data_IF_808206498196
#
_entry.id   IF_808206498196
#
_cell.length_a   1.000
_cell.length_b   1.000
_cell.length_c   1.000
_cell.angle_alpha   90.00
_cell.angle_beta   90.00
_cell.angle_gamma   90.00
#
_symmetry.space_group_name_H-M   'P 1'
#
loop_
_entity.id
_entity.type
_entity.pdbx_description
1 polymer ?
#
# COMPACT_ATOMS: atom_id res chain seq x y z
N UNK A 1 18.60 -22.08 16.38
CA UNK A 1 18.27 -20.90 17.22
C UNK A 1 19.02 -19.72 17.76
N UNK A 2 19.77 -19.91 18.51
CA UNK A 2 20.61 -19.34 19.66
C UNK A 2 21.87 -19.18 18.76
N UNK A 3 22.16 -19.87 17.97
CA UNK A 3 23.49 -19.70 17.21
C UNK A 3 22.42 -18.25 16.09
N UNK A 4 22.28 -18.84 15.41
CA UNK A 4 21.44 -17.48 14.22
C UNK A 4 20.66 -16.05 15.23
N UNK A 5 20.30 -16.04 16.87
CA UNK A 5 20.10 -15.15 17.72
C UNK A 5 21.61 -14.21 17.94
N UNK A 6 22.35 -14.99 18.04
CA UNK A 6 23.91 -14.73 18.25
C UNK A 6 24.15 -14.33 17.48
N UNK A 7 24.54 -14.44 15.73
CA UNK A 7 24.79 -13.74 14.78
C UNK A 7 24.56 -12.92 14.37
N UNK A 8 22.93 -12.48 14.54
CA UNK A 8 22.65 -11.22 14.42
C UNK A 8 22.17 -10.41 15.29
N UNK A 9 22.49 -10.62 16.42
CA UNK A 9 22.67 -9.61 17.60
C UNK A 9 23.71 -8.80 17.38
N UNK A 10 24.92 -9.52 16.99
CA UNK A 10 26.45 -9.55 16.80
C UNK A 10 26.10 -8.18 15.57
N UNK A 11 25.76 -8.36 15.01
CA UNK A 11 26.27 -7.92 13.18
C UNK A 11 24.95 -7.44 12.66
N UNK A 12 23.85 -7.34 13.24
CA UNK A 12 22.34 -6.38 12.71
C UNK A 12 22.15 -5.43 14.13
N UNK A 13 22.17 -4.33 13.55
CA UNK A 13 21.33 -3.41 14.03
C UNK A 13 19.83 -3.68 14.78
N UNK A 14 19.28 -4.61 13.69
CA UNK A 14 17.54 -4.70 14.02
C UNK A 14 17.76 -5.71 14.68
N UNK A 15 16.46 -6.07 15.30
CA UNK A 15 16.17 -6.88 15.82
C UNK A 15 15.80 -8.05 14.60
N UNK A 16 16.24 -9.57 14.77
CA UNK A 16 16.17 -10.83 14.28
C UNK A 16 14.67 -11.26 13.58
N UNK A 17 14.71 -10.50 12.37
CA UNK A 17 13.23 -10.88 11.25
C UNK A 17 13.34 -12.01 11.24
N UNK A 18 14.17 -13.41 10.67
CA UNK A 18 13.63 -14.55 10.92
C UNK A 18 13.11 -15.32 12.07
N UNK A 19 13.73 -14.97 12.90
CA UNK A 19 13.82 -15.61 14.60
C UNK A 19 12.53 -14.91 14.96
N UNK A 20 12.14 -14.02 14.67
CA UNK A 20 10.89 -13.27 14.75
C UNK A 20 9.66 -13.75 14.37
N UNK A 21 9.47 -13.76 12.89
CA UNK A 21 8.89 -14.65 12.16
C UNK A 21 8.57 -16.26 12.50
N UNK A 22 9.87 -16.78 12.81
CA UNK A 22 9.94 -18.29 12.93
C UNK A 22 9.25 -18.24 14.88
N UNK A 23 9.34 -17.68 15.35
CA UNK A 23 8.54 -17.45 16.90
C UNK A 23 7.51 -17.48 16.80
N UNK A 24 6.62 -16.11 15.50
CA UNK A 24 5.09 -16.17 16.01
C UNK A 24 4.61 -16.94 15.10
N UNK A 25 4.87 -17.75 13.90
CA UNK A 25 4.52 -18.89 13.32
C UNK A 25 4.29 -19.75 14.52
N UNK A 26 5.38 -20.75 14.71
CA UNK A 26 5.15 -21.42 15.71
C UNK A 26 4.48 -21.17 17.45
N UNK A 27 4.29 -20.12 17.72
CA UNK A 27 3.53 -19.93 18.62
C UNK A 27 1.69 -20.30 18.41
N UNK A 28 1.63 -19.87 17.57
CA UNK A 28 -0.01 -20.15 16.61
C UNK A 28 -0.06 -21.75 17.23
N UNK A 29 1.28 -22.02 16.15
CA UNK A 29 0.52 -23.53 16.17
C UNK A 29 1.00 -24.38 17.64
N UNK A 30 1.73 -23.74 18.57
CA UNK A 30 1.62 -24.19 19.71
C UNK A 30 0.48 -23.80 20.61
N UNK A 31 0.14 -22.56 20.74
CA UNK A 31 -1.62 -22.52 21.31
C UNK A 31 -2.82 -23.36 20.72
N UNK A 32 -2.52 -23.65 19.69
CA UNK A 32 -3.35 -24.34 19.43
C UNK A 32 -3.75 -25.95 19.52
N UNK A 33 -2.30 -26.32 19.81
CA UNK A 33 -2.13 -27.66 20.26
C UNK A 33 -2.06 -27.74 21.91
N UNK A 34 -1.80 -27.15 22.81
CA UNK A 34 -2.12 -26.62 23.79
C UNK A 34 -3.23 -26.65 24.16
N UNK A 35 -4.30 -26.35 23.45
CA UNK A 35 -5.91 -26.13 24.04
C UNK A 35 -6.04 -27.30 23.63
N UNK A 36 -5.61 -28.25 22.52
CA UNK A 36 -6.42 -29.70 22.70
C UNK A 36 -5.52 -30.54 23.53
N UNK A 37 -4.45 -30.60 24.08
CA UNK A 37 -3.95 -31.20 25.00
C UNK A 37 -5.01 -30.74 26.38
N UNK A 38 -5.39 -29.81 26.63
CA UNK A 38 -6.07 -28.80 27.50
C UNK A 38 -7.89 -29.58 27.64
N UNK A 39 -7.78 -29.85 26.15
CA UNK A 39 -9.02 -31.09 25.82
C UNK A 39 -9.46 -32.13 26.21
N UNK A 40 -8.21 -32.89 25.76
CA UNK A 40 -8.33 -34.38 25.51
C UNK A 40 -7.27 -34.74 26.82
N UNK A 41 -7.19 -33.73 28.14
CA UNK A 41 -6.29 -34.75 29.44
C UNK A 41 -7.34 -35.03 30.39
N UNK A 42 -7.32 -36.29 30.25
CA UNK A 42 -8.50 -37.22 31.36
C UNK A 42 -7.21 -37.62 32.48
N UNK A 43 -6.34 -37.52 32.68
CA UNK A 43 -5.19 -38.35 33.75
C UNK A 43 -4.43 -37.30 34.01
N UNK A 44 -3.72 -37.70 35.57
CA UNK A 44 -3.13 -36.42 35.57
C UNK A 44 -2.09 -36.28 35.33
N UNK A 45 -0.86 -37.24 34.43
CA UNK A 45 -0.06 -37.12 33.71
C UNK A 45 0.08 -36.10 32.30
N UNK A 46 -1.35 -36.58 31.60
CA UNK A 46 -1.67 -35.52 30.59
C UNK A 46 -1.98 -33.95 31.12
N UNK A 47 -2.44 -33.81 32.41
CA UNK A 47 -2.55 -32.55 32.94
C UNK A 47 -1.42 -32.00 33.02
N UNK A 48 -0.44 -33.19 33.44
CA UNK A 48 1.11 -32.02 33.68
C UNK A 48 1.87 -31.92 32.48
N UNK A 49 1.60 -32.62 31.22
CA UNK A 49 1.79 -32.60 29.70
C UNK A 49 1.27 -31.17 29.60
N UNK A 50 0.42 -30.93 29.64
CA UNK A 50 -0.73 -29.82 29.33
C UNK A 50 -0.06 -28.66 30.07
N UNK A 51 0.48 -28.70 31.27
CA UNK A 51 0.94 -27.12 32.30
C UNK A 51 2.40 -27.19 31.60
N UNK A 52 3.06 -28.31 30.81
CA UNK A 52 4.52 -27.91 30.51
C UNK A 52 4.64 -27.20 29.14
N UNK A 53 3.65 -28.28 28.50
CA UNK A 53 3.31 -27.21 27.19
C UNK A 53 2.34 -25.74 27.15
N UNK A 54 1.65 -25.21 28.10
CA UNK A 54 1.32 -23.90 28.73
C UNK A 54 2.62 -23.04 28.73
N UNK A 55 3.54 -23.97 29.79
CA UNK A 55 4.86 -23.28 29.78
C UNK A 55 5.88 -22.60 28.88
N UNK A 56 6.11 -23.48 27.68
CA UNK A 56 6.57 -23.23 26.79
C UNK A 56 5.90 -22.38 25.49
N UNK A 57 4.40 -22.22 25.32
CA UNK A 57 4.30 -21.02 24.97
C UNK A 57 4.57 -19.70 25.70
N UNK A 58 4.41 -20.08 26.56
CA UNK A 58 4.39 -18.50 27.87
C UNK A 58 6.01 -18.04 27.50
N UNK A 59 6.96 -18.82 27.74
CA UNK A 59 8.09 -18.57 27.84
C UNK A 59 8.82 -18.22 26.16
N UNK A 60 8.20 -18.84 24.72
CA UNK A 60 8.07 -18.22 23.53
C UNK A 60 7.43 -16.99 23.18
N UNK A 61 6.44 -16.70 24.03
CA UNK A 61 6.09 -15.54 24.09
C UNK A 61 6.79 -14.45 24.66
N UNK A 62 7.46 -14.49 25.61
CA UNK A 62 8.55 -13.64 26.52
C UNK A 62 9.64 -13.76 25.35
N UNK A 63 9.77 -14.64 24.73
CA UNK A 63 11.13 -14.54 23.98
C UNK A 63 10.59 -13.47 22.88
N UNK A 64 9.73 -13.46 21.96
CA UNK A 64 8.88 -12.84 21.17
C UNK A 64 8.80 -11.38 21.57
N UNK A 65 8.52 -11.22 22.88
CA UNK A 65 8.50 -9.66 23.36
C UNK A 65 10.06 -9.10 23.79
N UNK A 66 10.92 -10.13 24.78
CA UNK A 66 12.72 -9.26 24.08
C UNK A 66 12.96 -9.24 22.87
N UNK A 67 12.63 -10.09 21.65
CA UNK A 67 13.55 -10.35 20.89
C UNK A 67 12.63 -9.10 19.47
N UNK A 68 11.38 -8.38 20.02
CA UNK A 68 10.75 -6.93 19.43
C UNK A 68 10.80 -5.85 19.84
N UNK A 69 12.13 -6.13 21.18
CA UNK A 69 12.79 -4.55 21.45
C UNK A 69 13.74 -3.95 20.95
N UNK A 70 13.70 -3.03 20.11
CA UNK A 70 15.19 -1.94 19.89
C UNK A 70 16.38 -2.12 20.24
N UNK A 71 17.23 -2.39 19.30
CA UNK A 71 18.40 -2.75 20.15
C UNK A 71 19.14 -0.98 20.01
N UNK A 72 18.52 -0.23 19.66
CA UNK A 72 19.34 1.12 19.64
C UNK A 72 20.28 1.69 21.51
N UNK A 73 19.86 1.05 22.05
CA UNK A 73 20.01 1.29 23.62
C UNK A 73 21.74 0.54 23.59
N UNK A 74 22.12 -0.37 23.01
CA UNK A 74 22.71 -1.48 23.22
C UNK A 74 24.15 -1.33 22.02
N UNK A 75 23.31 -0.12 21.05
CA UNK A 75 25.23 -0.17 19.78
C UNK A 75 25.81 1.03 20.90
N UNK A 76 26.68 0.46 20.62
CA UNK A 76 27.79 1.40 20.60
C UNK A 76 28.06 2.72 20.13
N UNK A 77 28.32 3.99 19.80
CA UNK A 77 28.13 4.96 19.44
C UNK A 77 26.79 5.51 18.01
N UNK A 78 25.72 4.76 19.12
CA UNK A 78 24.42 5.39 18.11
C UNK A 78 23.98 6.67 18.36
N UNK A 79 24.44 7.17 17.62
CA UNK A 79 23.72 9.05 17.49
C UNK A 79 22.53 9.12 17.22
N UNK A 80 21.09 8.81 18.00
CA UNK A 80 19.56 9.32 17.86
C UNK A 80 19.46 10.34 16.84
N UNK A 81 20.61 11.45 16.69
CA UNK A 81 20.16 12.43 15.96
C UNK A 81 20.58 12.16 14.10
N UNK A 82 21.36 11.17 13.97
CA UNK A 82 22.19 10.80 12.74
C UNK A 82 21.24 9.76 12.24
N UNK A 83 20.47 8.58 13.27
CA UNK A 83 20.03 7.89 12.33
C UNK A 83 18.53 7.74 13.13
N UNK A 84 17.40 6.94 11.79
CA UNK A 84 15.87 6.97 12.12
C UNK A 84 15.92 5.69 13.32
N UNK A 85 14.69 5.72 13.73
CA UNK A 85 14.01 4.82 14.99
C UNK A 85 13.97 3.57 14.14
N UNK A 86 13.52 3.98 12.55
CA UNK A 86 13.23 2.91 12.10
C UNK A 86 14.60 1.61 11.45
N UNK A 87 15.51 2.07 12.00
CA UNK A 87 16.91 1.16 11.44
C UNK A 87 17.25 -0.01 12.49
N UNK A 88 16.82 0.78 13.58
CA UNK A 88 16.75 -0.88 14.88
C UNK A 88 15.47 -1.00 15.26
N UNK A 89 14.17 -0.93 14.68
CA UNK A 89 12.64 -1.17 14.56
C UNK A 89 12.61 -2.53 14.03
N UNK A 90 12.07 -3.34 15.28
CA UNK A 90 12.23 -5.33 14.42
C UNK A 90 10.68 -5.27 13.57
N UNK A 91 10.45 -6.46 13.18
CA UNK A 91 9.53 -6.71 12.39
C UNK A 91 8.18 -6.01 12.76
N UNK A 92 7.55 -6.75 14.52
CA UNK A 92 6.64 -5.68 14.89
C UNK A 92 6.31 -4.47 15.01
N UNK A 93 7.55 -3.78 15.42
CA UNK A 93 7.67 -2.33 14.92
C UNK A 93 7.24 -1.73 14.29
N UNK A 94 7.41 -2.36 12.91
CA UNK A 94 7.48 -2.03 11.56
C UNK A 94 6.21 -2.03 11.30
N UNK A 95 6.10 -3.55 11.17
CA UNK A 95 4.44 -3.91 10.90
C UNK A 95 3.27 -3.17 11.15
N UNK A 96 3.31 -2.47 13.12
CA UNK A 96 2.18 -2.18 13.41
C UNK A 96 2.91 -0.17 13.86
N UNK A 97 3.97 -0.28 12.82
CA UNK A 97 4.35 1.45 13.03
C UNK A 97 4.56 2.14 14.61
N UNK A 98 5.26 1.14 15.06
CA UNK A 98 5.06 1.74 16.38
C UNK A 98 5.73 2.51 16.92
N UNK A 99 7.51 3.02 16.00
CA UNK A 99 8.67 3.69 16.13
C UNK A 99 7.98 5.04 15.92
N UNK A 100 6.59 5.17 14.72
CA UNK A 100 6.38 6.56 14.82
C UNK A 100 4.86 7.65 16.20
N UNK A 101 5.01 6.15 17.21
CA UNK A 101 4.22 7.05 17.81
C UNK A 101 4.44 8.13 18.53
N UNK A 102 5.43 7.94 19.12
CA UNK A 102 6.30 9.73 19.33
C UNK A 102 6.35 10.58 18.90
N UNK A 103 6.34 10.71 17.80
CA UNK A 103 6.41 11.65 16.57
C UNK A 103 4.94 12.02 16.70
N UNK A 104 4.02 10.95 16.51
CA UNK A 104 2.61 11.25 16.40
C UNK A 104 2.10 12.20 17.78
N UNK A 105 2.68 11.94 18.96
CA UNK A 105 2.42 12.12 20.30
C UNK A 105 2.62 13.47 20.29
N UNK A 106 3.80 14.21 19.97
CA UNK A 106 4.59 14.97 19.22
C UNK A 106 3.82 16.18 18.65
N UNK A 107 3.58 15.78 17.83
CA UNK A 107 2.23 16.20 16.62
C UNK A 107 1.31 16.78 17.41
N UNK A 108 0.61 16.39 18.03
CA UNK A 108 -0.81 16.45 18.37
C UNK A 108 -0.19 17.18 19.54
N UNK A 109 0.34 17.48 20.38
CA UNK A 109 1.21 18.41 21.53
C UNK A 109 1.58 20.11 20.94
N UNK A 110 2.31 19.81 19.26
CA UNK A 110 2.41 21.24 18.98
C UNK A 110 2.53 21.14 17.43
N UNK A 111 2.75 22.12 16.26
CA UNK A 111 2.93 21.99 15.07
C UNK A 111 4.53 21.68 15.13
N UNK A 112 4.64 19.99 14.37
CA UNK A 112 5.74 20.14 14.05
C UNK A 112 6.86 20.65 12.87
N UNK A 113 8.25 21.27 12.84
CA UNK A 113 8.84 21.18 12.32
C UNK A 113 9.58 20.40 11.84
N UNK A 114 10.53 20.86 10.89
CA UNK A 114 11.69 19.84 10.17
C UNK A 114 12.63 19.37 11.00
N UNK A 115 12.97 20.30 11.59
CA UNK A 115 13.92 19.88 12.99
C UNK A 115 13.55 19.00 13.82
N UNK A 116 12.02 18.05 14.06
CA UNK A 116 11.07 17.27 14.33
C UNK A 116 11.32 16.21 13.86
N UNK A 117 11.04 16.56 12.66
CA UNK A 117 11.32 14.87 11.97
C UNK A 117 12.50 13.88 12.14
N UNK A 118 12.52 12.72 12.31
CA UNK A 118 13.10 11.79 12.22
C UNK A 118 14.28 11.91 11.00
N UNK A 119 15.93 11.88 10.86
CA UNK A 119 16.58 11.45 10.45
C UNK A 119 16.36 10.66 8.86
N UNK A 120 16.75 10.64 7.61
CA UNK A 120 16.17 9.56 6.89
C UNK A 120 17.10 8.43 7.02
N UNK A 121 16.40 7.28 6.67
CA UNK A 121 17.01 6.05 6.69
C UNK A 121 18.40 6.16 5.97
N UNK A 122 19.91 5.89 6.33
CA UNK A 122 20.78 5.78 5.37
C UNK A 122 20.68 4.90 3.93
N UNK A 123 19.67 3.66 4.25
CA UNK A 123 19.20 3.50 2.53
C UNK A 123 18.45 3.76 1.60
N UNK A 124 18.29 5.01 2.06
CA UNK A 124 17.01 5.95 1.74
C UNK A 124 18.00 6.87 0.90
N UNK A 125 18.47 7.16 1.70
CA UNK A 125 19.46 8.83 1.18
C UNK A 125 20.22 8.57 -0.36
N UNK A 126 20.08 9.74 -0.84
CA UNK A 126 20.39 9.78 -2.48
C UNK A 126 21.35 9.66 -2.62
N UNK A 127 22.26 10.21 -1.80
CA UNK A 127 24.24 10.05 -1.84
C UNK A 127 24.78 8.55 -1.72
N UNK A 128 23.93 7.88 -1.24
CA UNK A 128 24.40 6.44 -1.02
C UNK A 128 23.90 5.25 -1.79
N UNK A 129 22.31 5.92 -2.29
CA UNK A 129 21.64 4.96 -3.41
C UNK A 129 22.10 5.20 -4.73
N UNK A 130 22.75 7.12 -5.00
CA UNK A 130 23.58 6.87 -6.49
C UNK A 130 25.00 6.48 -6.50
N UNK A 131 25.68 6.46 -5.28
CA UNK A 131 26.95 5.53 -5.13
C UNK A 131 27.00 3.80 -5.75
N UNK A 132 25.72 3.36 -5.22
CA UNK A 132 25.70 1.98 -5.59
C UNK A 132 24.67 1.45 -6.77
N UNK A 133 24.14 2.71 -7.34
CA UNK A 133 23.15 1.97 -8.72
C UNK A 133 23.39 3.43 -9.52
N UNK A 134 24.31 4.08 -9.87
CA UNK A 134 24.28 5.09 -10.87
C UNK A 134 25.12 4.71 -12.23
N UNK A 135 25.76 3.32 -12.00
CA UNK A 135 26.23 2.21 -13.00
C UNK A 135 24.83 1.71 -13.65
N UNK A 136 23.64 1.41 -13.11
CA UNK A 136 22.40 1.26 -14.01
C UNK A 136 21.78 2.61 -14.53
N UNK A 137 22.10 3.76 -14.16
CA UNK A 137 21.11 4.70 -14.45
C UNK A 137 22.27 5.55 -15.41
N UNK A 138 23.22 5.09 -15.96
CA UNK A 138 23.87 5.51 -17.06
C UNK A 138 22.92 5.98 -18.17
N UNK A 139 23.28 7.18 -18.61
CA UNK A 139 22.03 7.62 -19.89
C UNK A 139 22.56 6.82 -21.04
N UNK A 140 24.01 6.55 -21.32
CA UNK A 140 24.41 5.94 -22.22
C UNK A 140 24.19 4.73 -22.66
N UNK A 141 23.33 4.10 -21.80
CA UNK A 141 23.25 2.68 -21.57
C UNK A 141 21.54 2.57 -22.36
N UNK A 142 20.66 3.06 -22.16
CA UNK A 142 19.44 3.11 -22.65
C UNK A 142 18.70 4.78 -23.41
N UNK A 143 20.06 5.52 -23.93
CA UNK A 143 19.35 6.27 -24.80
C UNK A 143 19.06 6.31 -26.00
N UNK A 144 17.86 6.28 -26.52
CA UNK A 144 16.55 6.24 -27.63
C UNK A 144 16.22 5.21 -27.81
N UNK A 145 15.88 4.61 -26.42
CA UNK A 145 15.24 3.11 -26.13
C UNK A 145 13.98 3.84 -25.66
N UNK A 146 12.73 3.41 -25.84
CA UNK A 146 11.32 3.53 -26.07
C UNK A 146 11.02 3.50 -24.46
N UNK A 147 11.80 2.53 -23.96
CA UNK A 147 11.10 1.93 -22.18
C UNK A 147 12.72 2.14 -21.49
N UNK A 148 13.78 3.04 -22.18
CA UNK A 148 15.22 2.48 -21.20
C UNK A 148 14.86 2.79 -19.78
N UNK A 149 14.41 4.56 -19.61
CA UNK A 149 14.62 4.72 -18.27
C UNK A 149 13.87 3.92 -17.28
N UNK A 150 12.61 3.21 -17.84
CA UNK A 150 11.90 2.30 -16.68
C UNK A 150 12.73 0.95 -16.31
N UNK A 151 13.41 0.54 -17.26
CA UNK A 151 13.97 -0.97 -17.40
C UNK A 151 15.17 -0.37 -16.50
N UNK A 152 16.07 0.80 -16.70
CA UNK A 152 17.03 0.79 -15.90
C UNK A 152 16.56 0.96 -14.15
N UNK A 153 15.41 1.65 -14.63
CA UNK A 153 15.00 2.08 -12.94
C UNK A 153 14.33 0.41 -11.73
N UNK A 154 13.95 -0.42 -12.98
CA UNK A 154 13.53 -1.64 -12.31
C UNK A 154 14.94 -2.59 -12.27
N UNK A 155 16.25 -2.33 -13.54
CA UNK A 155 17.27 -2.95 -12.52
C UNK A 155 17.97 -2.55 -11.69
N UNK A 156 17.66 -1.18 -11.33
CA UNK A 156 18.17 -0.46 -10.13
C UNK A 156 17.29 -1.01 -8.56
N UNK A 157 16.60 -1.01 -9.20
CA UNK A 157 16.00 -1.15 -7.83
C UNK A 157 15.01 -2.63 -7.68
N UNK A 158 15.38 -3.79 -8.08
CA UNK A 158 14.91 -5.13 -8.63
C UNK A 158 14.92 -5.39 -7.07
N UNK A 159 15.90 -5.42 -6.31
CA UNK A 159 15.51 -6.35 -4.82
C UNK A 159 14.99 -5.68 -4.09
N UNK A 160 14.50 -3.84 -3.63
CA UNK A 160 13.52 -3.68 -3.35
C UNK A 160 12.35 -3.41 -3.72
N UNK A 161 12.14 -3.65 -5.27
CA UNK A 161 10.74 -4.29 -6.03
C UNK A 161 10.23 -5.65 -5.83
N UNK A 162 11.29 -6.57 -5.28
CA UNK A 162 10.63 -7.88 -4.92
C UNK A 162 9.99 -7.79 -3.35
N UNK A 163 10.52 -7.56 -2.86
CA UNK A 163 10.02 -7.00 -1.37
C UNK A 163 8.44 -6.82 -1.12
N UNK A 164 8.13 -6.44 -1.38
CA UNK A 164 6.57 -5.83 -1.41
C UNK A 164 5.30 -7.26 -1.89
N UNK A 165 6.12 -8.03 -2.75
CA UNK A 165 5.38 -8.86 -3.14
C UNK A 165 5.21 -9.94 -2.22
N UNK A 166 5.85 -10.60 -1.20
CA UNK A 166 5.56 -11.09 -0.01
C UNK A 166 4.15 -11.06 0.45
N UNK A 167 4.40 -9.74 0.88
CA UNK A 167 3.79 -9.09 1.63
C UNK A 167 2.16 -9.20 1.63
N UNK A 168 1.83 -8.61 -0.54
CA UNK A 168 1.00 -9.12 -1.40
C UNK A 168 0.73 -10.11 -1.52
N UNK A 169 1.04 -11.09 -2.00
CA UNK A 169 0.72 -12.29 -1.70
C UNK A 169 -0.07 -12.90 -0.88
N UNK A 170 0.61 -12.57 0.65
CA UNK A 170 -0.13 -12.80 2.07
C UNK A 170 -1.30 -12.42 2.01
N UNK A 171 -1.20 -11.00 1.54
CA UNK A 171 -2.50 -10.15 1.73
C UNK A 171 -3.64 -10.74 1.16
N UNK A 172 -3.22 -11.51 -0.24
CA UNK A 172 -4.20 -11.87 -0.74
C UNK A 172 -4.57 -13.34 -0.87
N UNK A 173 -3.81 -13.88 0.08
CA UNK A 173 -3.99 -15.28 0.86
C UNK A 173 -5.32 -14.67 1.75
N UNK A 174 -4.80 -14.17 2.63
CA UNK A 174 -6.08 -13.52 4.09
C UNK A 174 -6.86 -13.14 3.31
N UNK A 175 -7.08 -12.72 2.51
CA UNK A 175 -8.48 -12.11 1.66
C UNK A 175 -9.35 -13.22 1.09
N UNK A 176 -8.56 -14.25 0.70
CA UNK A 176 -9.47 -15.34 0.24
C UNK A 176 -9.88 -16.30 1.59
N UNK A 177 -9.39 -16.23 2.44
CA UNK A 177 -9.66 -17.21 4.08
C UNK A 177 -10.90 -16.46 4.53
N UNK A 178 -11.52 -15.21 4.05
CA UNK A 178 -12.64 -14.49 4.88
C UNK A 178 -13.74 -14.90 4.25
N UNK A 179 -14.02 -15.63 2.76
CA UNK A 179 -15.50 -16.47 2.51
C UNK A 179 -15.19 -17.88 3.09
N UNK A 180 -14.51 -18.70 3.07
CA UNK A 180 -14.06 -19.67 3.97
C UNK A 180 -14.50 -20.21 5.47
N UNK A 181 -14.43 -18.69 6.31
CA UNK A 181 -14.89 -18.65 7.96
C UNK A 181 -16.42 -18.11 7.66
N UNK A 182 -17.03 -17.45 7.05
CA UNK A 182 -18.14 -17.11 6.74
C UNK A 182 -18.88 -18.11 6.13
N UNK A 183 -18.19 -19.01 5.39
CA UNK A 183 -19.10 -20.23 4.69
C UNK A 183 -19.31 -21.25 6.26
N UNK A 184 -18.11 -21.80 7.21
CA UNK A 184 -17.98 -22.05 8.02
C UNK A 184 -18.78 -21.83 9.42
N UNK A 185 -19.14 -20.18 9.00
CA UNK A 185 -19.39 -19.88 10.79
C UNK A 185 -21.16 -19.84 10.05
N UNK A 186 -21.11 -19.57 9.10
CA UNK A 186 -23.03 -20.17 8.83
C UNK A 186 -23.46 -21.60 8.51
N UNK A 187 -22.60 -22.48 8.26
CA UNK A 187 -22.86 -24.10 8.62
C UNK A 187 -23.01 -24.09 9.81
N UNK A 188 -22.05 -23.28 10.74
CA UNK A 188 -22.11 -23.57 12.09
C UNK A 188 -23.41 -23.34 12.57
N UNK A 189 -23.91 -21.79 12.50
CA UNK A 189 -24.99 -21.12 13.12
C UNK A 189 -26.37 -22.33 12.29
N UNK A 190 -26.27 -22.97 11.59
CA UNK A 190 -27.51 -23.46 10.56
C UNK A 190 -28.18 -24.57 11.16
N UNK A 191 -27.12 -25.70 12.25
CA UNK A 191 -27.06 -26.56 12.57
C UNK A 191 -27.84 -26.26 14.43
N UNK A 192 -28.93 -26.17 13.92
CA UNK A 192 -29.43 -25.40 15.52
C UNK A 192 -30.55 -26.71 15.96
N UNK A 193 -30.01 -28.38 15.77
CA UNK A 193 -30.59 -29.28 16.44
C UNK A 193 -29.67 -30.08 16.79
N UNK A 194 -28.02 -30.10 16.69
CA UNK A 194 -27.43 -30.54 16.89
C UNK A 194 -26.32 -29.93 18.33
N UNK A 195 -26.32 -30.37 19.69
CA UNK A 195 -25.33 -30.07 20.20
C UNK A 195 -23.88 -29.88 19.90
N UNK A 196 -23.78 -29.20 19.31
CA UNK A 196 -22.16 -28.80 18.48
C UNK A 196 -21.21 -27.93 19.38
N UNK A 197 -20.46 -29.10 19.70
CA UNK A 197 -19.14 -28.78 21.03
C UNK A 197 -18.65 -27.06 20.64
N UNK A 198 -19.64 -25.98 22.25
CA UNK A 198 -19.02 -24.71 21.81
C UNK A 198 -17.52 -24.52 21.44
N UNK A 199 -16.93 -25.18 21.68
CA UNK A 199 -15.13 -25.56 21.23
C UNK A 199 -15.46 -24.60 19.57
N UNK A 200 -16.17 -25.19 19.25
CA UNK A 200 -16.63 -25.03 17.46
C UNK A 200 -16.18 -23.63 16.96
N UNK A 201 -17.23 -23.00 17.78
CA UNK A 201 -17.30 -21.39 18.17
C UNK A 201 -16.39 -20.42 18.42
N UNK A 202 -15.29 -21.49 19.37
CA UNK A 202 -14.62 -20.48 19.99
C UNK A 202 -13.37 -20.26 18.74
N UNK A 203 -13.10 -21.15 18.68
CA UNK A 203 -12.11 -21.45 17.22
C UNK A 203 -12.43 -21.00 15.90
N UNK A 204 -13.68 -20.76 15.31
CA UNK A 204 -13.78 -20.14 14.46
C UNK A 204 -13.75 -18.19 15.03
N UNK A 205 -13.61 -17.92 16.09
CA UNK A 205 -13.67 -16.67 16.48
C UNK A 205 -12.08 -16.29 16.75
N UNK A 206 -11.48 -17.13 17.36
CA UNK A 206 -9.90 -17.44 17.04
C UNK A 206 -9.44 -17.17 15.33
N UNK A 207 -10.30 -17.80 14.62
CA UNK A 207 -9.66 -17.92 13.03
C UNK A 207 -10.35 -16.35 12.43
N UNK A 208 -11.38 -16.00 12.77
CA UNK A 208 -11.31 -14.45 12.20
C UNK A 208 -10.51 -13.60 13.14
N UNK A 209 -10.05 -13.48 13.92
CA UNK A 209 -9.31 -12.51 14.71
C UNK A 209 -7.77 -12.43 13.79
N UNK A 210 -7.14 -13.91 13.36
CA UNK A 210 -6.58 -14.65 12.72
C UNK A 210 -6.07 -13.85 11.76
N UNK A 211 -7.20 -13.86 10.68
CA UNK A 211 -7.17 -13.61 8.92
C UNK A 211 -7.47 -11.84 9.34
N UNK A 212 -8.45 -11.24 10.19
CA UNK A 212 -8.18 -9.64 10.37
C UNK A 212 -6.84 -9.36 10.89
N UNK A 213 -6.52 -9.38 11.47
CA UNK A 213 -4.87 -9.35 12.15
C UNK A 213 -4.17 -9.70 10.85
N UNK A 214 -3.65 -10.52 10.61
CA UNK A 214 -2.87 -11.00 9.19
C UNK A 214 -3.60 -10.14 8.00
N UNK A 215 -4.33 -10.12 7.47
CA UNK A 215 -4.79 -8.94 6.90
C UNK A 215 -4.14 -7.37 7.09
N UNK A 216 -4.14 -6.53 8.18
CA UNK A 216 -3.96 -5.46 8.60
C UNK A 216 -2.60 -5.56 8.63
N UNK A 217 -1.70 -6.56 9.22
CA UNK A 217 0.08 -6.82 8.89
C UNK A 217 -0.02 -6.35 8.20
N UNK A 218 -0.59 -7.54 6.84
CA UNK A 218 -0.06 -7.80 5.52
C UNK A 218 0.06 -6.77 4.48
N UNK A 219 -1.48 -5.86 5.03
CA UNK A 219 -1.81 -4.61 4.10
C UNK A 219 -0.38 -3.26 4.74
N UNK A 220 -0.12 -3.46 5.74
CA UNK A 220 0.96 -2.62 6.47
C UNK A 220 2.10 -2.64 5.78
N UNK A 221 2.61 -3.38 5.92
CA UNK A 221 3.87 -4.22 5.29
C UNK A 221 4.16 -4.17 3.97
N UNK A 222 2.98 -4.46 3.23
CA UNK A 222 3.10 -4.17 1.58
C UNK A 222 3.12 -2.51 1.50
N UNK A 223 2.25 -1.60 2.24
CA UNK A 223 2.73 -0.10 2.02
C UNK A 223 3.82 0.19 2.32
N UNK A 224 4.53 -0.37 3.06
CA UNK A 224 5.83 -0.04 4.26
C UNK A 224 6.88 -0.16 2.76
N UNK A 225 6.57 -1.21 2.01
CA UNK A 225 7.53 -1.54 1.61
C UNK A 225 7.50 -0.88 -0.24
N UNK A 226 6.22 -1.15 -0.57
CA UNK A 226 5.90 0.03 -2.08
C UNK A 226 6.39 1.01 -1.60
N UNK A 227 6.15 2.31 -0.31
CA UNK A 227 6.70 3.55 -0.42
C UNK A 227 7.93 3.59 0.04
N UNK A 228 8.65 2.80 0.48
CA UNK A 228 10.24 2.79 0.11
C UNK A 228 10.62 2.62 -0.65
N UNK A 229 9.87 1.68 -1.90
CA UNK A 229 10.27 1.36 -3.39
C UNK A 229 10.62 2.99 -3.86
N UNK A 230 8.92 3.15 -3.68
CA UNK A 230 8.92 4.95 -4.77
C UNK A 230 9.94 5.70 -3.95
N UNK A 231 10.37 6.18 -2.78
CA UNK A 231 10.84 7.01 -2.21
C UNK A 231 12.52 7.09 -2.89
N UNK A 232 12.89 5.49 -2.83
CA UNK A 232 14.28 5.43 -3.58
C UNK A 232 14.44 5.59 -5.06
N UNK A 233 13.30 5.29 -5.35
CA UNK A 233 13.63 5.60 -7.22
C UNK A 233 13.16 7.18 -7.10
N UNK A 234 12.84 7.96 -6.48
CA UNK A 234 12.48 9.98 -6.19
C UNK A 234 14.11 9.92 -6.14
N UNK A 235 14.50 9.58 -4.99
CA UNK A 235 16.15 9.85 -4.78
C UNK A 235 17.12 9.59 -5.77
N UNK A 236 17.17 8.67 -6.55
CA UNK A 236 17.79 8.31 -7.93
C UNK A 236 17.47 8.95 -8.61
N UNK A 237 16.00 9.80 -9.55
CA UNK A 237 16.15 10.29 -10.22
C UNK A 237 16.30 11.37 -9.84
N UNK A 238 16.25 12.13 -9.00
CA UNK A 238 16.34 13.61 -8.65
C UNK A 238 17.95 13.89 -8.86
N UNK A 239 18.64 12.50 -8.35
CA UNK A 239 20.13 12.82 -8.17
C UNK A 239 20.66 12.54 -9.09
N UNK A 240 19.96 11.79 -10.12
CA UNK A 240 20.58 11.82 -11.65
C UNK A 240 20.44 13.02 -12.37
N UNK A 241 18.87 13.70 -12.13
CA UNK A 241 19.01 14.73 -13.08
C UNK A 241 20.03 16.08 -12.50
N UNK A 242 20.14 16.16 -11.15
CA UNK A 242 20.56 16.76 -10.36
C UNK A 242 22.64 17.09 -11.03
N UNK A 243 23.07 15.89 -11.35
CA UNK A 243 24.05 15.37 -11.41
C UNK A 243 24.40 15.47 -13.43
N UNK A 244 23.00 15.72 -13.79
CA UNK A 244 23.47 15.64 -15.40
C UNK A 244 23.35 17.09 -15.73
N UNK A 245 22.69 18.42 -15.12
CA UNK A 245 22.31 19.70 -14.80
C UNK A 245 23.78 20.06 -15.02
N UNK A 246 24.85 19.57 -13.44
CA UNK A 246 25.68 20.27 -13.64
C UNK A 246 27.20 19.98 -14.01
N UNK A 247 26.41 18.41 -15.25
CA UNK A 247 27.84 18.56 -16.74
C UNK A 247 26.80 19.17 -17.68
N UNK A 248 26.28 20.06 -17.82
CA UNK A 248 26.00 20.71 -18.97
C UNK A 248 26.30 21.90 -19.06
N UNK A 249 26.53 22.70 -20.42
CA UNK A 249 27.05 23.64 -20.67
C UNK A 249 25.88 24.89 -19.72
N UNK A 250 26.42 25.66 -19.72
CA UNK A 250 25.46 27.25 -19.35
C UNK A 250 24.45 27.56 -20.47
N UNK A 251 24.85 27.10 -21.31
CA UNK A 251 23.93 28.04 -22.68
C UNK A 251 23.34 26.49 -22.97
N UNK A 252 22.83 25.49 -22.54
CA UNK A 252 22.35 24.23 -22.58
C UNK A 252 21.20 24.30 -21.58
N UNK A 253 21.42 25.24 -20.37
CA UNK A 253 20.62 24.85 -19.17
C UNK A 253 19.39 25.58 -19.20
N UNK A 254 18.50 25.04 -19.27
CA UNK A 254 17.17 25.51 -18.75
C UNK A 254 17.10 25.55 -17.51
N UNK A 255 17.22 26.51 -16.49
CA UNK A 255 16.91 25.85 -14.80
C UNK A 255 15.55 25.76 -14.40
N UNK A 256 14.34 25.77 -15.16
CA UNK A 256 13.36 26.22 -15.37
C UNK A 256 13.02 24.95 -15.72
N UNK A 257 13.22 24.19 -16.23
CA UNK A 257 13.47 22.59 -17.21
C UNK A 257 13.99 21.61 -16.32
N UNK A 258 14.98 21.45 -15.46
CA UNK A 258 15.46 20.87 -15.01
C UNK A 258 14.22 20.78 -13.52
N UNK A 259 14.55 22.21 -12.72
CA UNK A 259 13.38 22.39 -11.73
C UNK A 259 12.02 21.23 -11.77
N UNK A 260 11.68 21.33 -12.97
CA UNK A 260 10.28 21.29 -13.25
C UNK A 260 10.35 19.01 -13.64
N UNK A 261 11.60 18.97 -14.46
CA UNK A 261 11.86 17.75 -14.47
C UNK A 261 11.81 16.99 -12.64
N UNK A 262 12.48 17.50 -11.80
CA UNK A 262 13.24 17.08 -10.72
C UNK A 262 11.78 17.15 -9.44
N UNK A 263 10.99 17.97 -9.82
CA UNK A 263 9.61 18.28 -8.80
C UNK A 263 7.98 16.61 -9.80
N UNK A 264 7.53 17.82 -10.69
CA UNK A 264 6.52 17.33 -11.67
C UNK A 264 6.66 16.20 -12.16
N UNK A 265 7.94 16.28 -12.96
CA UNK A 265 7.53 14.94 -13.77
C UNK A 265 7.98 13.97 -13.16
N UNK A 266 8.74 13.82 -12.23
CA UNK A 266 9.10 12.43 -11.36
C UNK A 266 8.03 12.27 -10.24
N UNK A 267 6.70 13.24 -9.77
CA UNK A 267 6.17 12.74 -9.06
C UNK A 267 4.61 12.11 -9.96
N UNK A 268 4.66 12.32 -11.48
CA UNK A 268 4.07 11.70 -12.37
C UNK A 268 4.23 10.20 -12.36
N UNK A 269 5.80 9.90 -12.71
CA UNK A 269 6.29 8.85 -12.67
C UNK A 269 5.97 7.94 -11.98
N UNK A 270 6.32 8.72 -10.55
CA UNK A 270 6.25 7.66 -9.11
C UNK A 270 3.90 7.21 -8.72
N UNK A 271 3.75 8.39 -9.16
CA UNK A 271 1.98 7.86 -8.97
C UNK A 271 1.65 6.77 -10.52
N UNK A 272 2.52 6.86 -11.60
CA UNK A 272 2.11 5.58 -12.32
C UNK A 272 2.94 4.58 -11.64
N UNK A 273 3.96 4.17 -10.98
CA UNK A 273 4.52 3.20 -10.28
C UNK A 273 4.16 2.55 -9.19
N UNK A 274 3.13 3.55 -8.34
CA UNK A 274 2.36 2.94 -7.07
C UNK A 274 1.87 2.26 -7.29
N UNK A 275 0.33 1.92 -7.97
CA UNK A 275 -0.21 0.72 -8.30
C UNK A 275 0.43 -0.38 -9.13
N UNK A 276 1.96 -0.55 -9.08
CA UNK A 276 2.52 -1.63 -9.95
C UNK A 276 2.29 -3.03 -9.58
N UNK A 277 2.13 -3.80 -8.69
CA UNK A 277 1.71 -4.51 -7.70
C UNK A 277 0.45 -5.02 -7.85
N UNK A 278 -0.51 -4.03 -7.90
CA UNK A 278 -2.19 -4.44 -7.89
C UNK A 278 -2.32 -4.52 -9.09
N UNK A 279 -1.36 -4.31 -10.21
CA UNK A 279 -1.53 -5.38 -12.05
C UNK A 279 -2.12 -6.96 -12.07
N UNK A 280 -0.49 -7.20 -11.48
CA UNK A 280 -0.83 -8.90 -11.74
C UNK A 280 -1.37 -9.70 -10.35
N UNK A 281 -1.56 -8.64 -8.94
CA UNK A 281 -1.88 -9.19 -8.02
C UNK A 281 -3.77 -9.31 -8.48
N UNK A 282 -4.48 -8.74 -8.58
CA UNK A 282 -5.65 -8.22 -9.25
C UNK A 282 -6.28 -9.31 -10.40
N UNK A 283 -4.78 -9.34 -10.96
CA UNK A 283 -5.49 -10.39 -12.20
C UNK A 283 -5.28 -12.01 -11.58
N UNK A 284 -4.32 -12.03 -10.68
CA UNK A 284 -4.38 -13.93 -9.55
C UNK A 284 -5.89 -13.23 -9.19
N UNK A 285 -5.89 -13.08 -8.35
CA UNK A 285 -7.27 -12.34 -7.31
C UNK A 285 -8.76 -12.50 -8.20
N UNK A 286 -8.44 -11.92 -8.84
CA UNK A 286 -10.23 -12.22 -10.43
C UNK A 286 -10.14 -13.92 -10.78
N UNK A 287 -8.92 -14.05 -11.51
CA UNK A 287 -8.93 -15.54 -11.91
C UNK A 287 -9.57 -16.50 -10.34
N UNK A 288 -8.96 -16.70 -9.06
CA UNK A 288 -8.95 -17.36 -8.12
C UNK A 288 -10.41 -16.88 -7.90
N UNK A 289 -10.90 -15.31 -7.57
CA UNK A 289 -12.54 -15.12 -7.48
C UNK A 289 -13.53 -15.65 -8.26
N UNK A 290 -12.74 -15.98 -9.45
CA UNK A 290 -13.94 -16.76 -10.61
C UNK A 290 -14.16 -17.91 -10.80
N UNK A 291 -12.78 -18.60 -10.34
CA UNK A 291 -12.07 -20.42 -9.96
C UNK A 291 -13.45 -20.75 -8.97
N UNK A 292 -12.93 -20.26 -7.75
CA UNK A 292 -13.72 -20.19 -6.33
C UNK A 292 -15.69 -20.14 -6.50
N UNK A 293 -15.67 -18.97 -7.51
CA UNK A 293 -17.37 -18.60 -7.71
C UNK A 293 -18.41 -19.80 -8.79
N UNK A 294 -17.53 -20.55 -9.38
CA UNK A 294 -17.68 -21.35 -10.33
C UNK A 294 -17.60 -22.81 -9.88
N UNK A 295 -17.26 -22.81 -8.76
CA UNK A 295 -17.64 -24.40 -8.13
C UNK A 295 -18.86 -23.82 -7.16
N UNK A 296 -19.21 -22.62 -6.66
CA UNK A 296 -20.28 -22.62 -5.53
C UNK A 296 -21.85 -22.22 -6.74
N UNK A 297 -21.85 -21.43 -7.70
CA UNK A 297 -22.90 -21.53 -8.29
C UNK A 297 -22.94 -21.99 -10.19
N UNK A 298 -21.96 -22.38 -10.52
CA UNK A 298 -21.94 -23.34 -11.29
C UNK A 298 -21.43 -21.94 -12.52
N UNK A 299 -21.70 -22.40 -13.93
CA UNK A 299 -21.26 -21.30 -14.61
C UNK A 299 -22.26 -19.87 -14.87
N UNK A 300 -23.18 -19.67 -13.78
CA UNK A 300 -23.56 -18.02 -13.73
C UNK A 300 -22.23 -16.77 -13.45
N UNK A 301 -20.91 -17.63 -12.67
CA UNK A 301 -20.15 -16.63 -12.66
C UNK A 301 -19.67 -15.69 -13.90
N UNK A 302 -19.93 -16.22 -14.92
CA UNK A 302 -20.11 -15.58 -16.37
C UNK A 302 -20.94 -14.26 -16.43
N UNK A 303 -21.76 -14.54 -15.56
CA UNK A 303 -22.65 -12.79 -15.70
C UNK A 303 -21.87 -11.96 -15.32
N UNK A 304 -21.21 -12.29 -14.17
CA UNK A 304 -20.14 -11.21 -13.09
C UNK A 304 -19.09 -10.72 -13.65
N UNK A 305 -18.62 -11.68 -14.16
CA UNK A 305 -17.32 -11.30 -15.36
C UNK A 305 -17.82 -10.27 -16.90
N UNK A 306 -19.22 -10.61 -17.13
CA UNK A 306 -19.33 -9.61 -18.16
C UNK A 306 -19.72 -8.46 -17.39
N UNK A 307 -20.06 -8.00 -16.31
CA UNK A 307 -20.59 -6.91 -15.85
C UNK A 307 -19.32 -6.32 -15.67
N UNK A 308 -18.14 -6.82 -14.81
CA UNK A 308 -17.26 -5.99 -14.61
C UNK A 308 -16.37 -5.90 -16.11
N UNK A 309 -16.35 -7.13 -17.26
CA UNK A 309 -15.78 -6.49 -18.09
C UNK A 309 -16.22 -5.39 -18.59
N UNK A 310 -17.82 -5.16 -18.63
CA UNK A 310 -18.44 -4.31 -19.59
C UNK A 310 -18.17 -2.90 -18.73
N UNK A 311 -18.29 -2.87 -17.63
CA UNK A 311 -17.68 -2.07 -16.63
C UNK A 311 -15.96 -0.91 -16.95
N UNK A 312 -15.26 -2.30 -16.86
CA UNK A 312 -13.94 -1.57 -17.43
C UNK A 312 -13.80 -0.84 -18.73
N UNK A 313 -14.87 -1.75 -19.76
CA UNK A 313 -14.49 -1.29 -21.13
C UNK A 313 -14.86 0.03 -21.18
N UNK A 314 -16.07 0.31 -20.62
CA UNK A 314 -16.85 1.87 -20.45
C UNK A 314 -15.92 2.95 -19.89
N UNK A 315 -15.18 2.57 -18.61
CA UNK A 315 -14.00 3.19 -17.88
C UNK A 315 -13.05 3.57 -18.81
N UNK A 316 -12.37 2.59 -19.60
CA UNK A 316 -11.50 2.50 -21.02
C UNK A 316 -11.88 3.70 -21.40
N UNK A 317 -13.40 3.85 -22.44
CA UNK A 317 -13.97 4.83 -23.59
C UNK A 317 -14.15 6.20 -22.83
N UNK A 318 -14.09 5.92 -21.14
CA UNK A 318 -14.29 7.71 -21.35
C UNK A 318 -12.78 8.04 -20.75
N UNK A 319 -12.09 7.37 -20.36
CA UNK A 319 -10.15 7.47 -20.18
C UNK A 319 -10.23 8.55 -21.18
N UNK A 320 -10.08 7.85 -22.84
CA UNK A 320 -10.22 8.58 -23.68
C UNK A 320 -10.37 10.15 -23.98
N UNK A 321 -11.45 10.12 -23.18
CA UNK A 321 -12.57 11.49 -23.54
C UNK A 321 -12.21 12.45 -21.87
N UNK A 322 -11.51 12.23 -21.29
CA UNK A 322 -11.22 12.76 -20.07
C UNK A 322 -9.44 13.28 -20.58
N UNK A 323 -8.65 13.31 -21.00
CA UNK A 323 -7.49 13.81 -21.00
C UNK A 323 -7.81 15.14 -22.00
N UNK A 324 -8.42 14.65 -23.17
CA UNK A 324 -8.50 16.33 -23.76
C UNK A 324 -9.39 17.39 -23.04
N UNK A 325 -10.27 17.09 -22.29
CA UNK A 325 -11.37 17.77 -21.84
C UNK A 325 -10.41 18.40 -20.21
N UNK A 326 -9.45 18.01 -19.80
CA UNK A 326 -8.57 18.23 -18.63
C UNK A 326 -7.59 18.98 -19.49
N UNK A 327 -7.11 18.83 -20.24
CA UNK A 327 -6.30 19.30 -21.04
C UNK A 327 -6.57 21.53 -21.13
N UNK A 328 -7.41 21.11 -21.87
CA UNK A 328 -8.67 22.47 -21.93
C UNK A 328 -8.51 23.21 -20.85
N UNK A 329 -9.19 21.89 -19.64
CA UNK A 329 -8.81 23.12 -18.08
C UNK A 329 -7.90 23.25 -17.50
N UNK A 330 -6.73 22.83 -17.93
CA UNK A 330 -5.50 23.34 -17.34
C UNK A 330 -5.01 24.51 -17.97
N UNK A 331 -5.14 24.22 -19.03
CA UNK A 331 -4.83 25.63 -20.51
C UNK A 331 -5.36 26.72 -19.94
N UNK A 332 -6.93 26.92 -19.26
CA UNK A 332 -8.07 27.97 -18.54
C UNK A 332 -7.32 28.32 -17.55
N UNK A 333 -6.90 27.23 -16.68
CA UNK A 333 -6.48 27.69 -15.06
C UNK A 333 -5.20 28.53 -15.43
N UNK A 334 -3.88 27.89 -16.59
CA UNK A 334 -2.64 28.69 -17.06
C UNK A 334 -2.87 30.19 -17.22
N UNK A 335 -3.81 30.08 -18.23
CA UNK A 335 -3.87 31.33 -18.80
C UNK A 335 -4.33 32.66 -17.48
N UNK A 336 -5.90 32.35 -17.04
CA UNK A 336 -5.87 32.61 -15.58
C UNK A 336 -4.99 33.35 -14.40
N UNK A 337 -3.95 31.85 -13.98
CA UNK A 337 -3.10 31.76 -13.19
C UNK A 337 -1.68 33.47 -13.42
N UNK A 338 -1.56 32.95 -14.88
CA UNK A 338 -0.29 33.72 -15.13
C UNK A 338 -0.43 35.46 -15.74
N UNK A 339 -1.84 35.70 -15.94
CA UNK A 339 -2.10 36.75 -15.78
C UNK A 339 -2.20 37.33 -14.34
N UNK A 340 -2.96 36.86 -13.40
CA UNK A 340 -2.86 36.90 -12.06
C UNK A 340 -1.62 37.50 -11.36
N UNK A 341 -0.88 36.58 -12.05
CA UNK A 341 0.79 36.70 -11.15
C UNK A 341 1.27 38.16 -11.77
N UNK A 342 1.18 38.72 -12.97
CA UNK A 342 2.04 39.08 -13.45
C UNK A 342 1.36 40.79 -13.07
N UNK A 343 -0.22 40.75 -12.96
CA UNK A 343 -0.88 41.75 -12.16
C UNK A 343 -0.28 41.75 -10.52
N UNK A 344 0.07 41.08 -9.75
CA UNK A 344 0.20 40.77 -8.51
C UNK A 344 2.01 41.39 -8.47
N UNK A 345 2.85 41.26 -9.22
CA UNK A 345 4.12 41.51 -9.34
C UNK A 345 3.86 43.04 -10.38
N UNK A 346 2.96 43.61 -10.73
CA UNK A 346 2.85 44.95 -11.04
C UNK A 346 1.75 45.89 -10.22
N UNK A 347 1.38 45.19 -9.22
CA UNK A 347 -0.05 46.00 -8.79
C UNK A 347 0.18 47.89 -7.82
N UNK A 348 1.27 47.90 -7.77
CA UNK A 348 1.86 49.25 -7.87
C UNK A 348 1.01 49.87 -9.15
N UNK A 349 1.75 49.19 -10.53
CA UNK A 349 1.59 50.48 -11.41
C UNK A 349 0.10 50.11 -11.51
N UNK A 350 -0.49 49.39 -12.05
CA UNK A 350 -1.96 48.94 -11.51
C UNK A 350 -2.65 50.20 -10.80
N UNK A 351 -2.76 50.15 -9.36
CA UNK A 351 -3.20 51.28 -8.84
C UNK A 351 -2.88 52.49 -9.33
N UNK A 352 -1.85 52.90 -9.50
CA UNK A 352 -1.46 54.23 -9.77
C UNK A 352 -2.53 54.65 -11.04
N UNK A 353 -2.55 53.80 -12.37
CA UNK A 353 -3.10 53.95 -13.60
C UNK A 353 -4.58 54.16 -13.19
N UNK A 354 -4.98 53.73 -12.29
CA UNK A 354 -6.59 53.42 -11.73
C UNK A 354 -7.34 52.23 -12.78
N UNK A 355 -6.91 51.39 -13.35
CA UNK A 355 -7.42 50.19 -14.01
C UNK A 355 -7.80 49.22 -13.21
N UNK A 356 -8.20 49.33 -11.84
CA UNK A 356 -8.09 48.03 -10.52
C UNK A 356 -9.26 47.42 -11.63
N UNK A 357 -10.56 48.03 -11.80
CA UNK A 357 -11.91 47.65 -11.49
C UNK A 357 -11.70 46.73 -13.16
N UNK A 358 -11.52 47.34 -14.50
CA UNK A 358 -11.24 46.54 -15.19
C UNK A 358 -10.73 45.47 -15.39
N UNK A 359 -9.75 45.28 -14.78
CA UNK A 359 -8.72 43.90 -14.76
C UNK A 359 -8.92 43.38 -14.00
N UNK A 360 -10.41 43.39 -13.00
CA UNK A 360 -10.92 42.42 -11.87
C UNK A 360 -11.88 41.82 -12.13
N UNK A 361 -12.65 42.51 -13.64
CA UNK A 361 -13.70 42.12 -14.19
C UNK A 361 -12.89 41.10 -15.31
N UNK A 362 -11.89 41.44 -16.01
CA UNK A 362 -11.09 40.34 -16.89
C UNK A 362 -10.78 39.22 -15.87
N UNK A 363 -10.10 39.29 -14.87
CA UNK A 363 -10.04 38.16 -14.07
C UNK A 363 -11.04 37.13 -13.79
N UNK A 364 -12.53 37.99 -13.37
CA UNK A 364 -13.27 37.00 -13.26
C UNK A 364 -13.65 36.08 -14.40
N UNK A 365 -14.02 37.13 -15.06
CA UNK A 365 -14.42 36.48 -16.79
C UNK A 365 -13.42 35.52 -17.32
N UNK A 366 -12.19 35.37 -17.19
CA UNK A 366 -11.53 34.11 -16.91
C UNK A 366 -11.53 32.86 -16.39
N UNK A 367 -12.28 33.45 -15.21
CA UNK A 367 -12.52 32.61 -13.85
C UNK A 367 -13.82 31.22 -14.00
N UNK A 368 -14.69 32.10 -14.95
CA UNK A 368 -16.03 32.08 -15.33
C UNK A 368 -15.84 30.80 -16.77
N UNK A 369 -15.07 31.30 -17.25
CA UNK A 369 -14.87 30.08 -18.40
C UNK A 369 -13.90 28.89 -18.02
N UNK A 370 -12.84 29.32 -17.11
CA UNK A 370 -12.66 28.20 -16.49
C UNK A 370 -13.02 27.65 -15.44
N UNK A 371 -13.87 27.64 -15.08
CA UNK A 371 -15.44 26.84 -14.21
C UNK A 371 -16.04 26.39 -15.10
N UNK A 372 -16.52 26.39 -16.27
CA UNK A 372 -17.24 25.86 -17.13
C UNK A 372 -16.44 24.75 -17.71
N UNK A 373 -15.12 24.88 -18.28
CA UNK A 373 -14.67 23.67 -18.39
C UNK A 373 -13.82 22.65 -17.67
N UNK A 374 -13.92 23.58 -16.42
CA UNK A 374 -13.99 22.51 -14.78
C UNK A 374 -15.17 21.39 -15.05
N UNK A 375 -16.38 22.82 -14.98
CA UNK A 375 -17.64 21.64 -15.00
C UNK A 375 -17.47 20.43 -16.15
N UNK A 376 -17.34 20.35 -17.26
CA UNK A 376 -17.59 19.44 -18.32
C UNK A 376 -16.58 18.06 -17.71
N UNK A 377 -15.28 18.49 -17.16
CA UNK A 377 -14.32 17.45 -16.64
C UNK A 377 -14.69 17.05 -15.65
N UNK A 378 -15.46 17.66 -14.39
CA UNK A 378 -16.13 17.12 -13.17
C UNK A 378 -17.04 16.27 -13.89
N UNK A 379 -17.97 16.73 -14.47
CA UNK A 379 -19.28 15.77 -14.87
C UNK A 379 -18.63 14.53 -15.25
N UNK A 380 -17.58 13.92 -16.34
CA UNK A 380 -17.02 13.04 -16.59
C UNK A 380 -16.60 12.18 -15.92
N UNK A 381 -15.58 12.77 -14.64
CA UNK A 381 -15.20 12.44 -13.18
C UNK A 381 -15.98 11.69 -12.84
N UNK A 382 -16.79 12.21 -12.46
CA UNK A 382 -18.73 11.84 -11.60
C UNK A 382 -19.15 10.68 -11.68
N UNK A 383 -19.30 10.62 -13.39
CA UNK A 383 -19.49 9.79 -13.80
C UNK A 383 -18.69 8.56 -14.18
N UNK A 384 -17.69 8.31 -14.17
CA UNK A 384 -16.42 7.30 -13.67
C UNK A 384 -16.21 6.80 -12.65
N UNK A 385 -16.62 7.46 -11.50
CA UNK A 385 -16.52 7.18 -10.19
C UNK A 385 -17.71 6.15 -10.13
N UNK A 386 -19.10 6.78 -10.59
CA UNK A 386 -20.03 6.18 -10.70
C UNK A 386 -20.15 4.93 -11.16
N UNK A 387 -19.70 4.80 -12.12
CA UNK A 387 -19.52 2.90 -13.07
C UNK A 387 -18.72 2.22 -12.15
N UNK A 388 -17.09 3.26 -11.80
CA UNK A 388 -16.15 2.45 -10.76
C UNK A 388 -16.62 1.60 -9.64
N UNK A 389 -18.06 2.22 -9.29
CA UNK A 389 -18.99 1.24 -8.02
C UNK A 389 -19.87 0.48 -8.73
N UNK A 390 -20.08 0.43 -9.73
CA UNK A 390 -21.31 0.05 -10.40
C UNK A 390 -21.08 -2.02 -10.34
N UNK A 391 -19.74 -2.54 -10.61
CA UNK A 391 -19.89 -3.42 -10.34
C UNK A 391 -19.96 -4.21 -9.39
N UNK A 392 -19.97 -3.63 -7.75
CA UNK A 392 -19.70 -4.15 -6.54
C UNK A 392 -21.43 -3.69 -6.70
N UNK A 393 -22.47 -3.82 -6.85
CA UNK A 393 -23.79 -3.03 -6.67
C UNK A 393 -24.44 -3.99 -7.97
N UNK A 394 -23.95 -3.75 -8.80
CA UNK A 394 -24.58 -5.00 -10.24
C UNK A 394 -24.36 -6.07 -10.19
N UNK A 395 -23.14 -6.45 -9.76
CA UNK A 395 -22.81 -8.01 -10.13
C UNK A 395 -23.49 -8.69 -9.25
N UNK A 396 -23.60 -8.86 -8.10
CA UNK A 396 -24.11 -9.83 -7.37
C UNK A 396 -26.05 -10.15 -7.68
N UNK A 397 -26.55 -8.60 -7.80
CA UNK A 397 -28.62 -9.05 -8.34
C UNK A 397 -28.52 -9.58 -9.42
N UNK A 398 -27.56 -9.85 -10.76
CA UNK A 398 -27.33 -10.33 -12.02
C UNK A 398 -26.86 -11.70 -11.66
N UNK A 399 -25.44 -11.81 -11.15
CA UNK A 399 -25.20 -13.13 -10.83
C UNK A 399 -26.63 -14.18 -10.56
N UNK A 400 -26.68 -13.75 -9.22
CA UNK A 400 -27.97 -14.59 -8.39
C UNK A 400 -29.34 -14.66 -9.94
N UNK A 401 -29.44 -13.71 -10.19
CA UNK A 401 -30.71 -14.09 -11.11
C UNK A 401 -30.39 -15.21 -12.54
N UNK A 402 -29.00 -15.13 -12.80
CA UNK A 402 -28.51 -16.14 -13.62
C UNK A 402 -28.31 -17.45 -12.99
N UNK A 403 -28.16 -17.46 -11.70
CA UNK A 403 -27.82 -18.74 -10.61
C UNK A 403 -28.93 -20.69 -11.29
N UNK A 404 -28.22 -21.04 -12.04
CA UNK A 404 -28.55 -22.15 -12.13
C UNK A 404 -28.83 -23.49 -10.85
N UNK A 405 -28.22 -23.09 -9.69
CA UNK A 405 -28.66 -23.72 -9.08
C UNK A 405 -29.20 -23.16 -7.76
N UNK A 406 -29.49 -24.36 -6.82
CA UNK A 406 -30.78 -24.05 -5.55
C UNK A 406 -29.49 -22.71 -4.77
N UNK A 407 -30.30 -21.64 -4.26
CA UNK A 407 -29.61 -20.95 -3.40
C UNK A 407 -29.33 -20.91 -2.03
N UNK A 408 -29.01 -21.97 -1.57
CA UNK A 408 -28.82 -21.45 -0.18
C UNK A 408 -28.38 -19.99 0.48
N UNK A 409 -28.65 -19.67 2.05
CA UNK A 409 -28.47 -18.89 2.75
C UNK A 409 -26.65 -18.61 2.48
N UNK A 410 -25.90 -19.88 2.93
CA UNK A 410 -24.84 -19.92 2.89
C UNK A 410 -24.00 -19.71 1.95
N UNK A 411 -25.05 -20.58 0.69
CA UNK A 411 -24.42 -19.87 -0.89
C UNK A 411 -24.20 -18.78 -1.08
N UNK A 412 -25.66 -17.94 -1.08
CA UNK A 412 -25.58 -16.83 -1.47
C UNK A 412 -24.59 -15.92 -0.42
N UNK A 413 -24.15 -15.49 0.80
CA UNK A 413 -23.19 -15.05 1.89
C UNK A 413 -21.67 -15.03 0.62
N UNK A 414 -21.59 -16.80 0.96
CA UNK A 414 -19.89 -16.87 1.05
C UNK A 414 -20.10 -16.43 -1.22
N UNK A 415 -21.13 -16.60 -1.82
CA UNK A 415 -20.62 -16.27 -3.44
C UNK A 415 -20.71 -14.79 -3.44
N UNK A 416 -21.24 -13.91 -2.68
CA UNK A 416 -21.47 -12.44 -1.99
C UNK A 416 -20.01 -12.66 -1.89
N UNK A 417 -19.05 -13.00 -1.30
CA UNK A 417 -17.75 -12.36 -0.75
C UNK A 417 -17.26 -12.67 -1.55
N UNK A 418 -17.01 -13.27 -2.79
CA UNK A 418 -16.39 -13.40 -3.74
C UNK A 418 -16.59 -12.77 -4.92
N UNK A 419 -17.58 -12.09 -5.07
CA UNK A 419 -17.96 -11.22 -6.18
C UNK A 419 -17.68 -9.64 -5.38
#
# INVERSE_FOLDING_TARGET
MLVLSFLEHSRSPRPSTLLSGYLFVTILFDIAQVRTFWLASTNSKELAFSRLSTCGVVTKALMILLEARSKSKWIIQWDVKEHSPEETTGLYGLGAYLWLNALFLKGYRKVLEVNDLYPLDNDMAAESLHARLSHHLDVSTFKGKKHGLAMALAKALAVPLILPVVPRVALGAFRFCQPFIIESLLKHLGKKDEVSPDNIGYGLIGATILVYVGIAVANAFYWYFQERVLYKARGLMVKAIYMKTTELKITASDDSAALTLMSTDIDRILLGFHPIHEFWANIIQVALACWLLSRQIGPSFVATLIVVTACFLWTAIQAKFAGPRQKIWMEKIQRRVGLTSTIIGQMKHLKISGLSRPIEQSIQALRVDELKASARYRQLMVFAAFIGLMPGFLSPPVTFAFASRKLDVTTIFTSLSYI
#
